data_IF_099011787865
#
_entry.id   IF_099011787865
#
_cell.length_a   1.000
_cell.length_b   1.000
_cell.length_c   1.000
_cell.angle_alpha   90.00
_cell.angle_beta   90.00
_cell.angle_gamma   90.00
#
_symmetry.space_group_name_H-M   'P 1'
#
loop_
_entity.id
_entity.type
_entity.pdbx_description
1 polymer ?
#
# COMPACT_ATOMS: atom_id res chain seq x y z
N UNK A 1 20.68 51.17 -60.09
CA UNK A 1 20.78 49.84 -59.73
C UNK A 1 21.66 49.95 -58.58
N UNK A 2 21.33 49.77 -57.76
CA UNK A 2 21.91 48.90 -55.41
C UNK A 2 22.80 50.57 -54.81
N UNK A 3 22.97 50.89 -53.80
CA UNK A 3 22.08 49.92 -52.68
C UNK A 3 22.16 51.14 -51.30
N UNK A 4 21.36 51.29 -50.97
CA UNK A 4 20.91 50.90 -49.30
C UNK A 4 22.17 51.18 -48.12
N UNK A 5 20.73 52.56 -47.43
CA UNK A 5 21.54 52.49 -45.95
C UNK A 5 21.17 51.77 -45.16
N UNK A 6 22.14 51.70 -44.29
CA UNK A 6 21.89 50.41 -42.69
C UNK A 6 22.17 51.18 -41.29
N UNK A 7 21.60 51.45 -40.96
CA UNK A 7 21.79 52.06 -39.50
C UNK A 7 21.54 50.91 -37.89
N UNK A 8 22.47 51.04 -37.33
CA UNK A 8 22.54 50.07 -36.11
C UNK A 8 21.47 50.60 -34.91
N UNK A 9 20.70 49.38 -34.58
CA UNK A 9 19.88 49.40 -33.62
C UNK A 9 20.41 48.41 -32.81
N UNK A 10 20.72 48.85 -31.34
CA UNK A 10 21.08 48.17 -30.03
C UNK A 10 19.75 47.64 -29.67
N UNK A 11 19.96 46.02 -29.32
CA UNK A 11 19.07 44.98 -28.65
C UNK A 11 18.97 45.62 -27.10
N UNK A 12 17.51 45.71 -26.74
CA UNK A 12 16.56 45.91 -25.96
C UNK A 12 16.56 44.31 -25.18
N UNK A 13 17.39 43.96 -24.15
CA UNK A 13 16.92 42.75 -23.34
C UNK A 13 16.17 43.11 -22.16
N UNK A 14 14.81 42.15 -22.60
CA UNK A 14 13.62 42.33 -21.64
C UNK A 14 13.53 40.54 -20.96
N UNK A 15 13.69 40.99 -19.56
CA UNK A 15 13.96 40.32 -19.01
C UNK A 15 12.67 39.81 -18.16
N UNK A 16 11.69 38.57 -18.62
CA UNK A 16 10.73 38.77 -18.19
C UNK A 16 10.95 37.32 -16.31
N UNK A 17 11.13 37.97 -15.46
CA UNK A 17 10.68 37.20 -14.11
C UNK A 17 9.56 35.96 -13.96
N UNK A 18 9.36 34.70 -14.46
CA UNK A 18 8.22 33.67 -14.52
C UNK A 18 8.32 33.59 -12.81
N UNK A 19 7.55 34.27 -11.84
CA UNK A 19 7.42 33.72 -10.76
C UNK A 19 5.93 31.82 -10.68
N UNK A 20 6.89 31.12 -11.12
CA UNK A 20 5.81 29.76 -10.72
C UNK A 20 5.76 29.72 -8.97
N UNK A 21 4.28 29.53 -9.12
CA UNK A 21 3.85 29.27 -7.90
C UNK A 21 3.72 27.74 -7.84
N UNK A 22 4.65 27.30 -7.24
CA UNK A 22 4.50 25.68 -6.58
C UNK A 22 3.51 25.55 -6.24
N UNK A 23 2.42 25.06 -6.22
CA UNK A 23 1.18 24.79 -5.76
C UNK A 23 2.09 23.32 -4.90
N UNK A 24 2.42 22.88 -3.55
CA UNK A 24 2.97 22.06 -2.79
C UNK A 24 1.37 21.27 -2.52
N UNK A 25 0.94 20.26 -3.50
CA UNK A 25 -0.13 19.52 -3.10
C UNK A 25 0.65 18.87 -1.55
N UNK A 26 0.33 19.07 -0.44
CA UNK A 26 0.81 18.06 0.54
C UNK A 26 -0.03 16.98 0.75
N UNK A 27 -0.31 16.01 -0.35
CA UNK A 27 -1.00 14.99 -0.44
C UNK A 27 -0.99 13.76 0.75
N UNK A 28 -1.84 13.90 1.36
CA UNK A 28 -2.26 12.94 2.59
C UNK A 28 -0.81 12.08 2.59
N UNK A 29 -0.44 11.53 3.88
CA UNK A 29 1.02 10.50 3.95
C UNK A 29 0.05 9.09 3.70
N UNK A 30 0.99 8.79 2.85
CA UNK A 30 0.30 6.97 2.48
C UNK A 30 0.86 6.02 3.66
N UNK A 31 -0.09 5.66 4.19
CA UNK A 31 -0.11 4.80 5.45
C UNK A 31 1.23 3.85 4.95
N UNK A 32 2.20 4.03 5.62
CA UNK A 32 3.88 3.14 5.30
C UNK A 32 4.12 2.87 6.87
N UNK A 33 5.21 1.59 6.64
CA UNK A 33 5.58 1.10 7.91
C UNK A 33 5.12 -0.31 8.06
N UNK A 34 6.16 -0.49 9.25
CA UNK A 34 5.40 -2.08 9.89
C UNK A 34 4.97 -2.02 11.28
N UNK A 35 3.66 -3.12 11.25
CA UNK A 35 2.64 -2.59 12.70
C UNK A 35 2.62 -3.98 13.10
N UNK A 36 2.24 -4.81 14.10
CA UNK A 36 2.33 -6.18 14.33
C UNK A 36 1.48 -6.09 16.31
N UNK A 37 1.25 -7.17 16.41
CA UNK A 37 0.92 -7.40 17.63
C UNK A 37 0.57 -8.84 17.83
N UNK A 38 0.80 -10.06 18.82
CA UNK A 38 0.89 -11.19 18.85
C UNK A 38 0.90 -11.78 17.50
N UNK A 39 0.20 -12.98 16.82
CA UNK A 39 0.59 -13.48 15.73
C UNK A 39 0.17 -12.75 14.07
N UNK A 40 -0.38 -11.57 14.58
CA UNK A 40 -0.50 -10.42 13.72
C UNK A 40 0.78 -9.35 13.07
N UNK A 41 0.84 -9.57 11.62
CA UNK A 41 1.98 -8.48 11.27
C UNK A 41 1.57 -7.62 10.04
N UNK A 42 1.37 -6.23 10.02
CA UNK A 42 1.06 -5.88 8.98
C UNK A 42 2.28 -4.73 8.46
N UNK A 43 2.66 -4.82 7.05
CA UNK A 43 3.40 -4.09 6.46
C UNK A 43 2.85 -3.42 5.10
N UNK A 44 2.80 -1.85 5.22
CA UNK A 44 3.12 -1.02 4.69
C UNK A 44 3.64 -0.35 3.60
N UNK A 45 3.48 0.31 2.04
CA UNK A 45 4.40 1.05 1.34
C UNK A 45 4.39 1.66 0.62
N UNK A 46 4.25 2.56 -0.20
CA UNK A 46 3.68 3.21 -1.50
C UNK A 46 3.32 2.34 -2.41
N UNK A 47 3.33 0.52 -2.57
CA UNK A 47 2.94 0.11 -3.28
C UNK A 47 2.01 -1.22 -3.10
N UNK A 48 1.76 -0.63 -1.83
CA UNK A 48 0.54 -1.39 -1.03
C UNK A 48 0.96 -1.74 0.05
N UNK A 49 0.18 -2.86 0.63
CA UNK A 49 0.85 -3.70 1.77
C UNK A 49 0.03 -4.70 2.26
N UNK A 50 0.74 -5.77 3.42
CA UNK A 50 -0.08 -7.10 3.56
C UNK A 50 -0.13 -6.80 5.10
N UNK A 51 -1.24 -7.91 5.10
CA UNK A 51 -1.42 -8.39 6.74
C UNK A 51 -1.42 -9.60 6.29
N UNK A 52 -0.74 -9.81 7.72
CA UNK A 52 -0.32 -11.51 8.02
C UNK A 52 -1.00 -11.77 8.42
N UNK A 53 -1.52 -12.91 9.25
CA UNK A 53 -2.51 -12.99 10.27
C UNK A 53 -2.71 -14.69 10.28
N UNK A 54 -1.90 -15.58 11.51
CA UNK A 54 -1.72 -17.09 11.46
C UNK A 54 -1.27 -17.72 9.80
N UNK A 55 -2.08 -18.10 9.14
CA UNK A 55 -2.12 -18.70 8.44
C UNK A 55 -3.06 -18.02 6.79
N UNK A 56 -3.43 -16.87 7.04
CA UNK A 56 -4.27 -15.69 6.43
C UNK A 56 -3.08 -14.88 5.95
N UNK A 57 -2.95 -14.49 4.81
CA UNK A 57 -2.28 -13.43 3.75
C UNK A 57 -3.28 -12.52 3.44
N UNK A 58 -3.69 -11.15 3.77
CA UNK A 58 -4.39 -10.15 3.07
C UNK A 58 -3.54 -9.05 2.26
N UNK A 59 -3.76 -8.97 1.17
CA UNK A 59 -3.15 -8.06 0.01
C UNK A 59 -3.91 -7.02 -0.05
N UNK A 60 -3.88 -5.45 -0.07
CA UNK A 60 -4.38 -4.41 -0.74
C UNK A 60 -3.39 -3.23 -1.08
N UNK A 61 -4.74 -2.13 -1.84
CA UNK A 61 -3.68 -1.29 -2.75
C UNK A 61 -2.81 -0.08 -1.91
N UNK A 62 -2.03 0.75 -2.32
CA UNK A 62 -1.65 1.48 -1.34
C UNK A 62 -2.94 2.22 -0.82
N UNK A 63 -2.25 2.90 0.44
CA UNK A 63 -3.73 3.12 1.87
C UNK A 63 -3.03 4.55 1.75
N UNK A 64 -4.08 5.99 1.93
CA UNK A 64 -3.69 7.05 2.40
C UNK A 64 -5.19 6.83 3.49
N UNK A 65 -4.38 7.34 5.32
CA UNK A 65 -5.17 7.85 6.10
C UNK A 65 -6.21 9.45 5.71
N UNK A 66 -7.41 9.77 6.53
CA UNK A 66 -7.56 10.96 6.36
C UNK A 66 -7.32 11.85 7.41
N UNK A 67 -7.35 13.20 7.89
CA UNK A 67 -6.91 13.39 8.70
C UNK A 67 -7.00 13.05 9.76
N UNK A 68 -7.97 12.09 10.22
CA UNK A 68 -8.43 11.67 11.59
C UNK A 68 -7.50 9.99 12.05
N UNK A 69 -6.96 9.97 10.26
CA UNK A 69 -5.94 8.22 10.94
C UNK A 69 -6.98 7.88 10.48
N UNK A 70 -8.20 7.58 9.68
CA UNK A 70 -8.98 6.48 9.50
C UNK A 70 -8.78 6.01 7.69
N UNK A 71 -8.98 5.25 7.29
CA UNK A 71 -9.12 4.61 6.27
C UNK A 71 -9.85 3.38 5.63
N UNK A 72 -10.22 3.04 4.57
CA UNK A 72 -10.73 1.84 4.54
C UNK A 72 -10.52 1.40 2.72
N UNK A 73 -10.01 0.28 2.51
CA UNK A 73 -9.63 -0.23 1.03
C UNK A 73 -10.25 -2.13 0.74
N UNK A 74 -10.15 -1.88 -0.44
CA UNK A 74 -10.66 -3.21 -0.94
C UNK A 74 -9.00 -4.27 -0.65
N UNK A 75 -9.71 -5.17 -0.35
CA UNK A 75 -8.00 -6.41 -0.14
C UNK A 75 -8.94 -7.62 -0.66
N UNK A 76 -7.62 -8.48 -0.84
CA UNK A 76 -7.30 -9.86 -1.42
C UNK A 76 -7.21 -10.80 -0.19
N UNK A 77 -7.97 -11.78 0.53
CA UNK A 77 -7.75 -12.79 1.21
C UNK A 77 -6.93 -14.18 0.37
N UNK A 78 -5.80 -14.52 1.23
CA UNK A 78 -5.33 -15.57 0.01
C UNK A 78 -5.40 -16.09 1.96
N UNK A 79 -5.05 -17.87 1.77
CA UNK A 79 -4.75 -19.06 2.91
C UNK A 79 -3.35 -19.61 2.24
N UNK A 80 -2.33 -19.44 3.02
CA UNK A 80 -1.27 -19.55 3.02
C UNK A 80 -1.12 -21.17 3.61
N UNK A 81 -1.13 -22.20 2.54
CA UNK A 81 -0.76 -23.49 2.63
C UNK A 81 0.88 -24.08 2.37
N UNK A 82 0.95 -24.67 2.64
CA UNK A 82 2.39 -25.86 2.70
C UNK A 82 2.10 -27.02 2.74
N UNK A 83 1.35 -26.99 1.51
CA UNK A 83 0.98 -28.26 1.29
C UNK A 83 2.43 -29.24 0.80
N UNK A 84 2.93 -30.22 0.88
CA UNK A 84 4.39 -30.55 0.31
C UNK A 84 3.77 -30.96 -1.13
N UNK A 85 4.47 -30.77 -2.21
CA UNK A 85 4.49 -31.28 -3.32
C UNK A 85 4.61 -33.08 -3.10
N UNK A 86 3.80 -33.46 -3.19
CA UNK A 86 3.53 -35.08 -3.07
C UNK A 86 4.26 -35.59 -4.03
N UNK A 87 5.28 -35.91 -4.02
CA UNK A 87 6.44 -36.66 -5.02
C UNK A 87 6.20 -37.84 -4.46
N UNK A 88 5.31 -38.74 -5.18
CA UNK A 88 5.52 -40.11 -5.54
C UNK A 88 5.09 -40.16 -7.13
N UNK A 89 6.48 -39.63 -8.14
CA UNK A 89 6.43 -40.39 -9.33
C UNK A 89 5.50 -40.02 -10.08
N UNK A 90 4.37 -39.36 -10.20
CA UNK A 90 3.74 -39.06 -11.57
C UNK A 90 3.05 -37.66 -11.28
N UNK A 91 3.30 -37.19 -12.49
CA UNK A 91 3.05 -35.64 -13.15
C UNK A 91 2.05 -34.69 -12.05
N UNK A 92 2.89 -33.58 -11.41
CA UNK A 92 2.47 -32.46 -11.68
C UNK A 92 0.90 -32.02 -11.55
N UNK A 93 0.19 -33.02 -10.51
CA UNK A 93 -1.04 -32.06 -10.07
C UNK A 93 -0.97 -31.42 -8.55
N UNK A 94 -0.40 -30.36 -8.63
CA UNK A 94 -0.42 -28.85 -7.78
C UNK A 94 -1.86 -28.70 -7.48
N UNK A 95 -2.13 -29.02 -5.93
CA UNK A 95 -3.11 -29.07 -5.22
C UNK A 95 -3.60 -27.49 -5.43
N UNK A 96 -5.16 -27.52 -5.95
CA UNK A 96 -4.96 -25.91 -6.19
C UNK A 96 -5.39 -25.22 -4.88
N UNK A 97 -4.45 -23.98 -5.02
CA UNK A 97 -4.36 -23.30 -4.11
C UNK A 97 -6.13 -22.15 -3.75
N UNK A 98 -6.39 -22.34 -2.62
CA UNK A 98 -7.62 -21.84 -1.98
C UNK A 98 -8.28 -20.54 -3.27
N UNK A 99 -9.03 -20.27 -3.76
CA UNK A 99 -8.96 -19.17 -4.42
C UNK A 99 -8.82 -17.99 -3.64
N UNK A 100 -8.52 -16.68 -3.83
CA UNK A 100 -8.18 -15.57 -3.25
C UNK A 100 -9.49 -14.97 -2.98
N UNK A 101 -10.12 -14.37 -1.42
CA UNK A 101 -11.59 -14.26 -1.27
C UNK A 101 -11.50 -12.58 -1.58
N UNK A 102 -12.10 -12.27 -1.76
CA UNK A 102 -12.39 -10.53 -1.94
C UNK A 102 -12.61 -10.40 -0.28
N UNK A 103 -11.91 -9.61 0.40
CA UNK A 103 -12.51 -8.88 1.30
C UNK A 103 -12.09 -7.02 1.31
N UNK A 104 -12.66 -6.67 2.50
CA UNK A 104 -12.69 -5.01 3.10
C UNK A 104 -11.69 -4.91 4.39
N UNK A 105 -10.71 -3.89 4.46
CA UNK A 105 -9.64 -3.59 5.23
C UNK A 105 -9.92 -2.44 5.67
N UNK A 106 -10.68 -2.08 7.04
CA UNK A 106 -10.78 -0.79 7.29
C UNK A 106 -10.18 -0.58 8.90
N UNK A 107 -9.45 1.04 8.77
CA UNK A 107 -8.74 0.90 10.18
C UNK A 107 -8.49 2.26 10.51
N UNK A 108 -7.74 2.79 11.90
CA UNK A 108 -7.58 3.96 12.50
C UNK A 108 -6.50 3.99 12.98
N UNK A 109 -5.60 4.66 12.39
CA UNK A 109 -3.91 4.80 12.88
C UNK A 109 -3.83 5.77 13.63
N UNK A 110 -3.79 6.28 15.25
CA UNK A 110 -3.47 7.62 15.79
C UNK A 110 -2.06 6.83 17.04
N UNK A 111 -1.14 7.79 17.07
CA UNK A 111 -0.65 7.78 18.32
C UNK A 111 0.31 6.57 18.64
N UNK A 112 0.66 5.57 17.37
CA UNK A 112 1.57 4.65 17.03
C UNK A 112 0.72 3.48 16.99
N UNK A 113 -0.66 3.45 17.45
CA UNK A 113 -1.37 2.33 17.47
C UNK A 113 -2.16 2.19 16.35
N UNK A 114 -2.52 1.07 15.24
CA UNK A 114 -3.77 1.00 14.88
C UNK A 114 -4.80 0.31 14.87
N UNK A 115 -5.89 0.43 14.89
CA UNK A 115 -7.18 -0.70 15.01
C UNK A 115 -7.71 -0.56 13.92
N UNK A 116 -7.57 -2.18 13.29
CA UNK A 116 -7.48 -2.81 12.10
C UNK A 116 -8.66 -3.84 12.30
N UNK A 117 -9.82 -3.77 11.02
CA UNK A 117 -10.85 -4.67 11.41
C UNK A 117 -10.45 -5.08 9.64
N UNK A 118 -10.92 -6.36 9.31
CA UNK A 118 -10.98 -7.27 8.63
C UNK A 118 -12.27 -8.14 8.27
N UNK A 119 -13.01 -7.21 7.20
CA UNK A 119 -14.50 -8.46 6.75
C UNK A 119 -14.25 -8.74 5.63
N UNK A 120 -14.90 -9.97 5.39
CA UNK A 120 -14.98 -11.00 4.36
C UNK A 120 -16.73 -11.11 4.50
N UNK A 121 -16.88 -11.45 3.05
CA UNK A 121 -18.14 -11.86 2.68
C UNK A 121 -18.16 -13.10 3.50
N UNK A 122 -19.55 -13.79 4.37
CA UNK A 122 -19.87 -14.82 4.92
C UNK A 122 -19.10 -15.26 6.14
N UNK A 123 -18.06 -14.43 6.70
CA UNK A 123 -17.58 -14.52 7.79
C UNK A 123 -17.71 -13.75 8.85
N UNK A 124 -17.06 -13.61 10.05
CA UNK A 124 -17.66 -12.84 11.18
C UNK A 124 -16.47 -11.30 10.99
N UNK A 125 -16.49 -10.24 11.00
CA UNK A 125 -15.18 -9.49 11.25
C UNK A 125 -14.67 -9.39 12.22
N UNK A 126 -13.31 -9.60 11.80
CA UNK A 126 -11.78 -9.84 12.74
C UNK A 126 -11.13 -8.14 12.73
N UNK A 127 -11.19 -7.83 14.48
CA UNK A 127 -10.41 -6.76 14.65
C UNK A 127 -9.01 -7.19 15.44
N UNK A 128 -8.60 -6.18 14.71
CA UNK A 128 -6.36 -6.14 15.52
C UNK A 128 -6.17 -4.96 16.00
N UNK A 129 -5.66 -4.91 17.28
CA UNK A 129 -4.52 -4.11 18.11
C UNK A 129 -3.47 -3.69 17.01
N UNK A 130 -3.03 -2.88 16.37
CA UNK A 130 -1.53 -3.23 16.09
C UNK A 130 -0.49 -1.92 16.56
N UNK A 131 0.68 -2.13 16.98
CA UNK A 131 1.44 -1.00 17.37
C UNK A 131 3.06 -1.04 16.47
N UNK A 132 2.90 0.31 15.91
CA UNK A 132 4.01 0.61 15.23
C UNK A 132 5.55 -0.05 15.07
N UNK A 133 6.33 -0.33 14.86
CA UNK A 133 7.34 -1.15 14.55
C UNK A 133 7.60 -2.15 15.57
N UNK A 134 6.45 -2.98 16.16
CA UNK A 134 6.55 -4.31 16.67
C UNK A 134 6.41 -4.71 15.50
N UNK A 135 6.95 -6.41 15.49
CA UNK A 135 6.82 -7.06 14.72
C UNK A 135 5.81 -8.50 15.67
N UNK A 136 4.95 -9.07 14.86
CA UNK A 136 4.09 -9.95 15.10
C UNK A 136 5.00 -11.60 15.18
N UNK A 137 4.48 -12.31 15.71
CA UNK A 137 5.13 -13.75 15.31
C UNK A 137 4.55 -14.27 14.41
N UNK A 138 4.93 -14.19 13.32
CA UNK A 138 4.26 -15.09 12.37
C UNK A 138 3.88 -16.36 12.34
N UNK A 139 2.57 -16.98 12.51
CA UNK A 139 2.31 -18.63 12.51
C UNK A 139 3.46 -19.28 11.48
N UNK A 140 4.21 -20.38 11.58
CA UNK A 140 4.40 -21.44 10.71
C UNK A 140 2.76 -22.07 9.86
N UNK A 141 2.31 -22.22 9.29
CA UNK A 141 1.62 -23.12 8.44
C UNK A 141 2.17 -24.59 8.56
N UNK A 142 1.62 -25.59 8.68
CA UNK A 142 2.17 -27.29 8.32
C UNK A 142 1.29 -27.46 7.46
#
# INVERSE_FOLDING_TARGET
MSMWTSASRAPFKLLVAFTALACTAAGEPVLTGMWGAGNTTLVSDAQGGRLQTGCTLVRFAPVRADKDGAFNTSARLEQLSLAPPVGNGEADDALPEPPAQPATLAGRASGGTMTLTLSVEGQAPRTFTLVMGQRGTSARCL
#
